data_IF_546629593337
#
_entry.id   IF_546629593337
#
_cell.length_a   1.000
_cell.length_b   1.000
_cell.length_c   1.000
_cell.angle_alpha   90.00
_cell.angle_beta   90.00
_cell.angle_gamma   90.00
#
_symmetry.space_group_name_H-M   'P 1'
#
loop_
_entity.id
_entity.type
_entity.pdbx_description
1 polymer ?
#
# COMPACT_ATOMS: atom_id res chain seq x y z
N UNK A 1 -5.98 -0.39 -16.71
CA UNK A 1 -7.66 -0.84 -17.80
C UNK A 1 -6.54 -0.23 -19.12
N UNK A 2 -6.72 0.26 -19.92
CA UNK A 2 -5.85 0.81 -20.88
C UNK A 2 -5.30 0.59 -21.71
N UNK A 3 -3.99 -0.22 -20.95
CA UNK A 3 -2.77 -1.06 -21.56
C UNK A 3 -3.55 -2.48 -21.87
N UNK A 4 -4.15 -3.07 -21.32
CA UNK A 4 -4.69 -3.83 -20.78
C UNK A 4 -5.06 -4.58 -22.18
N UNK A 5 -6.73 -3.39 -22.83
CA UNK A 5 -7.83 -3.56 -23.03
C UNK A 5 -6.94 -3.39 -24.62
N UNK A 6 -6.05 -2.31 -24.52
CA UNK A 6 -5.28 -2.45 -26.06
C UNK A 6 -4.13 -4.25 -26.68
N UNK A 7 -4.06 -4.27 -25.41
CA UNK A 7 -3.30 -5.65 -25.81
C UNK A 7 -3.79 -7.18 -26.22
N UNK A 8 -5.38 -6.36 -25.43
CA UNK A 8 -6.29 -7.98 -25.99
C UNK A 8 -6.99 -7.74 -26.99
N UNK A 9 -6.57 -6.68 -27.70
CA UNK A 9 -7.49 -6.63 -28.88
C UNK A 9 -9.03 -6.87 -29.24
N UNK A 10 -9.96 -6.44 -27.46
CA UNK A 10 -11.20 -6.58 -27.00
C UNK A 10 -11.92 -5.55 -27.48
N UNK A 11 -13.03 -5.61 -27.85
CA UNK A 11 -14.26 -4.33 -27.63
C UNK A 11 -14.38 -4.45 -26.55
N UNK A 12 -14.41 -3.64 -25.57
CA UNK A 12 -15.18 -4.02 -24.18
C UNK A 12 -15.98 -3.27 -24.44
N UNK A 13 -17.66 -3.38 -24.06
CA UNK A 13 -18.39 -2.17 -24.10
C UNK A 13 -18.91 -1.68 -22.23
N UNK A 14 -18.63 -2.70 -21.29
CA UNK A 14 -18.60 -2.11 -19.87
C UNK A 14 -17.76 -2.82 -19.32
N UNK A 15 -17.22 -2.16 -17.96
CA UNK A 15 -15.80 -2.08 -17.14
C UNK A 15 -16.70 -2.44 -15.97
N UNK A 16 -16.11 -3.08 -15.01
CA UNK A 16 -16.97 -3.34 -13.77
C UNK A 16 -15.25 -4.00 -12.97
N UNK A 17 -15.88 -3.32 -11.90
CA UNK A 17 -14.72 -3.50 -10.73
C UNK A 17 -15.27 -3.73 -9.32
N UNK A 18 -14.27 -4.37 -8.62
CA UNK A 18 -14.89 -5.65 -7.36
C UNK A 18 -13.39 -5.05 -6.14
N UNK A 19 -14.19 -5.15 -4.90
CA UNK A 19 -13.03 -4.99 -3.87
C UNK A 19 -14.13 -4.88 -2.92
N UNK A 20 -13.14 -5.80 -1.81
CA UNK A 20 -13.69 -6.22 -0.60
C UNK A 20 -13.86 -5.69 0.43
N UNK A 21 -12.77 -4.56 0.22
CA UNK A 21 -12.79 -3.65 1.22
C UNK A 21 -13.91 -2.35 1.14
N UNK A 22 -15.00 -2.80 2.22
CA UNK A 22 -16.42 -1.95 2.17
C UNK A 22 -15.97 -0.30 2.35
N UNK A 23 -14.56 -0.14 3.73
CA UNK A 23 -14.54 1.29 3.75
C UNK A 23 -13.90 2.01 2.40
N UNK A 24 -13.37 1.53 1.32
CA UNK A 24 -13.00 1.74 0.40
C UNK A 24 -14.00 2.42 -0.98
N UNK A 25 -15.02 1.37 -0.70
CA UNK A 25 -16.47 1.75 -1.72
C UNK A 25 -17.20 2.96 -1.47
N UNK A 26 -16.85 3.02 0.51
CA UNK A 26 -17.55 4.00 1.25
C UNK A 26 -16.49 5.90 0.85
N UNK A 27 -15.64 5.53 0.71
CA UNK A 27 -14.50 6.61 0.09
C UNK A 27 -14.65 6.91 -1.57
N UNK A 28 -15.27 6.17 -2.28
CA UNK A 28 -15.08 6.47 -3.62
C UNK A 28 -16.55 7.27 -3.78
N UNK A 29 -17.26 7.02 -2.94
CA UNK A 29 -18.70 8.07 -3.10
C UNK A 29 -18.41 9.28 -2.25
N UNK A 30 -17.44 9.58 -1.60
CA UNK A 30 -16.69 10.73 -0.87
C UNK A 30 -16.12 12.04 -1.94
N UNK A 31 -16.44 13.08 -1.38
CA UNK A 31 -15.46 14.15 -1.77
C UNK A 31 -14.25 14.00 -1.47
N UNK A 32 -13.03 13.96 -2.25
CA UNK A 32 -11.55 13.83 -1.87
C UNK A 32 -11.55 15.01 -0.96
N UNK A 33 -12.06 16.71 -0.92
CA UNK A 33 -12.14 17.43 0.07
C UNK A 33 -12.11 16.96 1.84
N UNK A 34 -13.22 16.22 1.68
CA UNK A 34 -13.52 15.11 3.29
C UNK A 34 -12.69 14.03 3.98
N UNK A 35 -11.53 13.54 2.85
CA UNK A 35 -10.72 12.09 3.18
C UNK A 35 -9.21 13.31 3.45
N UNK A 36 -8.45 12.78 4.10
CA UNK A 36 -7.20 12.72 4.80
C UNK A 36 -6.26 12.96 3.38
N UNK A 37 -5.54 13.24 2.98
CA UNK A 37 -4.81 13.91 2.17
C UNK A 37 -4.01 12.43 1.62
N UNK A 38 -3.52 11.36 2.19
CA UNK A 38 -3.12 10.44 1.95
C UNK A 38 -4.23 9.34 1.40
N UNK A 39 -5.00 9.23 1.46
CA UNK A 39 -6.65 8.79 1.45
C UNK A 39 -7.21 9.38 -0.01
N UNK A 40 -7.18 10.44 0.26
CA UNK A 40 -8.21 11.62 -0.67
C UNK A 40 -7.29 11.81 -2.36
N UNK A 41 -5.51 11.82 -1.85
CA UNK A 41 -4.90 11.87 -3.61
C UNK A 41 -4.80 10.48 -3.86
N UNK A 42 -5.13 9.27 -3.48
CA UNK A 42 -5.37 7.77 -4.07
C UNK A 42 -6.93 7.69 -5.29
N UNK A 43 -8.03 7.93 -4.13
CA UNK A 43 -9.52 8.34 -4.29
C UNK A 43 -10.22 9.54 -5.34
N UNK A 44 -8.72 10.26 -5.78
CA UNK A 44 -8.79 11.06 -6.84
C UNK A 44 -8.69 10.50 -7.95
N UNK A 45 -7.28 9.73 -7.97
CA UNK A 45 -6.59 9.13 -9.05
C UNK A 45 -8.04 8.37 -9.73
N UNK A 46 -8.37 7.64 -8.76
CA UNK A 46 -9.47 6.16 -9.13
C UNK A 46 -10.31 7.26 -9.64
N UNK A 47 -10.95 7.99 -9.11
CA UNK A 47 -12.34 8.75 -9.45
C UNK A 47 -11.65 9.78 -10.78
N UNK A 48 -10.43 10.05 -11.05
CA UNK A 48 -10.43 10.11 -12.56
C UNK A 48 -10.04 9.06 -13.51
N UNK A 49 -10.07 7.87 -12.99
CA UNK A 49 -10.03 7.19 -14.01
C UNK A 49 -11.19 5.60 -14.19
N UNK A 50 -12.30 5.89 -13.42
CA UNK A 50 -13.44 5.58 -13.05
C UNK A 50 -14.34 5.77 -12.49
N UNK A 51 -15.53 5.09 -12.82
CA UNK A 51 -16.89 6.01 -12.17
C UNK A 51 -17.40 4.88 -10.61
N UNK A 52 -17.58 6.00 -9.52
CA UNK A 52 -18.38 5.16 -8.47
C UNK A 52 -18.78 3.82 -8.45
N UNK A 53 -20.16 4.24 -9.49
CA UNK A 53 -21.01 3.23 -10.29
C UNK A 53 -20.47 1.64 -10.71
N UNK A 54 -19.36 1.70 -11.12
CA UNK A 54 -18.67 0.53 -11.87
C UNK A 54 -18.03 -0.23 -10.63
N UNK A 55 -18.20 0.17 -9.70
CA UNK A 55 -17.23 -0.63 -8.12
C UNK A 55 -18.66 -1.26 -7.72
N UNK A 56 -17.95 -2.65 -7.26
CA UNK A 56 -19.01 -3.26 -6.73
C UNK A 56 -18.07 -3.83 -5.32
N UNK A 57 -18.57 -4.81 -4.55
CA UNK A 57 -18.63 -5.50 -3.29
C UNK A 57 -18.03 -6.75 -3.57
N UNK A 58 -16.81 -7.85 -2.91
CA UNK A 58 -17.10 -9.34 -3.17
C UNK A 58 -16.70 -9.05 -1.94
N UNK A 59 -17.29 -10.39 -0.82
CA UNK A 59 -16.98 -10.67 0.46
C UNK A 59 -15.40 -11.08 0.59
N UNK A 60 -14.62 -10.66 1.32
CA UNK A 60 -13.16 -11.55 1.55
C UNK A 60 -12.77 -12.61 1.11
N UNK A 61 -13.79 -13.90 1.58
CA UNK A 61 -13.56 -14.74 1.28
C UNK A 61 -13.58 -15.32 -0.28
N UNK A 62 -14.69 -14.23 -1.19
CA UNK A 62 -14.60 -14.25 -2.39
C UNK A 62 -14.20 -13.72 -3.39
N UNK A 63 -13.21 -13.67 -2.86
CA UNK A 63 -12.16 -12.56 -3.70
C UNK A 63 -10.41 -13.05 -4.06
N UNK A 64 -10.75 -13.27 -5.47
CA UNK A 64 -9.92 -14.17 -5.38
C UNK A 64 -8.23 -13.60 -5.90
N UNK A 65 -8.47 -12.29 -5.84
CA UNK A 65 -6.98 -11.40 -5.72
C UNK A 65 -6.48 -11.40 -4.40
N UNK A 66 -6.94 -12.02 -3.33
CA UNK A 66 -6.39 -12.36 -1.60
C UNK A 66 -5.78 -13.46 -1.81
N UNK A 67 -6.05 -14.47 -2.87
CA UNK A 67 -5.49 -15.41 -3.22
C UNK A 67 -3.81 -15.63 -3.41
N UNK A 68 -3.76 -14.33 -4.07
CA UNK A 68 -2.38 -14.29 -4.80
C UNK A 68 -1.52 -12.88 -3.62
N UNK A 69 -2.31 -12.03 -3.38
CA UNK A 69 -2.01 -11.26 -2.40
C UNK A 69 -1.33 -11.85 -0.79
N UNK A 70 -1.97 -13.16 -0.37
CA UNK A 70 -1.49 -13.87 0.28
C UNK A 70 -0.16 -14.59 0.16
N UNK A 71 0.04 -14.74 -1.05
CA UNK A 71 1.21 -15.95 -1.61
C UNK A 71 0.89 -17.32 -1.50
N UNK A 72 -0.63 -17.43 -2.88
CA UNK A 72 -1.32 -18.72 -2.69
C UNK A 72 0.10 -19.70 -4.11
N UNK A 73 0.22 -20.85 -3.53
CA UNK A 73 1.16 -21.64 -3.93
C UNK A 73 0.52 -22.02 -5.50
N UNK A 74 1.32 -22.10 -6.34
CA UNK A 74 1.66 -22.03 -8.03
C UNK A 74 0.41 -23.33 -8.27
N UNK A 75 0.94 -24.29 -7.77
CA UNK A 75 0.09 -25.76 -8.18
C UNK A 75 -1.22 -25.70 -7.21
N UNK A 76 -1.62 -25.43 -6.09
CA UNK A 76 -3.03 -25.14 -5.71
C UNK A 76 -3.77 -23.85 -6.66
N UNK A 77 -2.75 -23.04 -6.85
CA UNK A 77 -3.45 -21.57 -7.52
C UNK A 77 -4.39 -22.64 -8.78
N UNK A 78 -3.33 -23.61 -9.92
CA UNK A 78 -4.04 -24.26 -11.06
C UNK A 78 -5.48 -24.70 -10.78
N UNK A 79 -5.26 -25.40 -9.52
CA UNK A 79 -6.53 -25.96 -9.15
C UNK A 79 -7.48 -25.43 -8.99
N UNK A 80 -7.86 -23.83 -8.13
CA UNK A 80 -8.50 -23.08 -7.90
C UNK A 80 -9.47 -22.62 -8.30
N UNK A 81 -10.94 -23.27 -8.14
CA UNK A 81 -11.96 -22.55 -8.99
C UNK A 81 -12.40 -21.06 -8.48
N UNK A 82 -11.87 -20.65 -7.13
CA UNK A 82 -12.13 -18.71 -6.97
C UNK A 82 -11.11 -17.90 -7.60
N UNK A 83 -10.37 -18.78 -8.39
CA UNK A 83 -9.43 -17.92 -9.10
C UNK A 83 -10.00 -17.54 -10.60
N UNK A 84 -10.11 -18.73 -11.21
CA UNK A 84 -10.14 -19.31 -12.24
C UNK A 84 -11.81 -18.79 -13.22
N UNK A 85 -13.30 -18.98 -12.09
CA UNK A 85 -14.12 -18.92 -12.27
C UNK A 85 -14.87 -18.87 -10.87
N UNK A 86 -14.79 -17.81 -10.26
CA UNK A 86 -15.33 -17.25 -9.24
C UNK A 86 -16.63 -17.13 -9.13
N UNK A 87 -17.80 -17.71 -8.45
CA UNK A 87 -19.46 -17.63 -8.94
C UNK A 87 -20.12 -16.51 -8.58
N UNK A 88 -19.37 -15.63 -8.09
CA UNK A 88 -20.07 -14.18 -7.94
C UNK A 88 -19.96 -13.63 -9.62
N UNK A 89 -19.14 -13.83 -10.29
CA UNK A 89 -19.09 -12.89 -11.80
C UNK A 89 -20.28 -14.09 -12.91
N UNK A 90 -20.69 -14.86 -12.06
CA UNK A 90 -21.84 -15.40 -13.72
C UNK A 90 -23.30 -14.87 -12.93
N UNK A 91 -23.20 -14.47 -11.79
CA UNK A 91 -24.36 -13.79 -11.44
C UNK A 91 -25.16 -13.01 -12.22
N UNK A 92 -26.29 -12.77 -12.21
CA UNK A 92 -27.50 -11.40 -13.19
C UNK A 92 -27.46 -9.97 -12.56
N UNK A 93 -27.45 -10.55 -10.91
CA UNK A 93 -27.20 -8.96 -10.30
C UNK A 93 -26.18 -8.62 -9.46
N UNK A 94 -25.58 -7.79 -9.91
CA UNK A 94 -24.13 -7.20 -9.24
C UNK A 94 -24.96 -6.68 -7.90
N UNK A 95 -24.30 -6.94 -6.90
CA UNK A 95 -24.68 -6.65 -5.48
C UNK A 95 -23.88 -5.23 -4.55
N UNK A 96 -24.59 -4.83 -5.08
CA UNK A 96 -23.97 -3.30 -4.26
C UNK A 96 -24.05 -3.72 -2.89
N UNK A 97 -22.89 -3.72 -2.35
CA UNK A 97 -23.12 -3.41 -0.74
C UNK A 97 -23.76 -1.87 -0.17
N UNK A 98 -24.45 -1.64 0.36
CA UNK A 98 -24.53 -0.58 1.50
C UNK A 98 -24.69 -1.54 2.88
N UNK A 99 -23.44 -1.08 3.27
CA UNK A 99 -23.10 -1.57 4.87
C UNK A 99 -23.56 -0.23 5.61
N UNK A 100 -24.68 -0.45 6.19
CA UNK A 100 -25.10 0.99 6.70
C UNK A 100 -24.00 1.07 8.28
N UNK A 101 -23.71 -0.14 8.55
CA UNK A 101 -22.60 0.10 9.77
C UNK A 101 -21.37 1.04 9.35
N UNK A 102 -21.04 1.24 7.61
CA UNK A 102 -19.88 1.10 8.05
C UNK A 102 -19.56 2.83 8.47
N UNK A 103 -20.59 3.85 8.73
CA UNK A 103 -20.81 5.54 9.33
C UNK A 103 -20.00 5.25 10.62
N UNK A 104 -20.21 3.87 11.41
CA UNK A 104 -19.78 3.60 12.82
C UNK A 104 -18.63 2.97 12.80
N UNK A 105 -18.21 2.58 11.91
CA UNK A 105 -16.58 1.78 11.33
C UNK A 105 -15.63 3.05 11.73
N UNK A 106 -14.38 2.68 13.02
CA UNK A 106 -13.31 3.56 13.24
C UNK A 106 -11.91 3.94 12.07
N UNK A 107 -11.80 2.68 11.42
CA UNK A 107 -11.23 2.90 10.32
C UNK A 107 -11.89 3.71 9.26
N UNK A 108 -12.89 3.86 8.74
CA UNK A 108 -13.57 4.59 8.08
C UNK A 108 -13.70 6.33 8.87
N UNK A 109 -13.92 6.32 10.09
CA UNK A 109 -14.01 7.74 10.66
C UNK A 109 -13.02 8.68 10.77
N UNK A 110 -12.05 7.37 11.34
CA UNK A 110 -10.03 7.90 11.36
C UNK A 110 -10.22 8.77 10.20
N UNK A 111 -9.72 8.15 9.06
CA UNK A 111 -9.74 8.84 7.92
C UNK A 111 -10.50 9.69 6.86
N UNK A 112 -11.86 10.32 7.46
CA UNK A 112 -12.34 11.09 7.71
C UNK A 112 -11.63 12.83 8.05
N UNK A 113 -11.08 13.74 7.90
CA UNK A 113 -11.55 14.94 7.92
C UNK A 113 -12.22 15.76 8.96
N UNK A 114 -12.30 15.23 10.46
CA UNK A 114 -13.22 14.97 12.24
C UNK A 114 -12.04 15.90 12.54
N UNK A 115 -10.69 16.44 12.75
CA UNK A 115 -9.86 17.25 13.59
C UNK A 115 -9.91 18.57 13.39
N UNK A 116 -10.30 19.30 14.21
CA UNK A 116 -10.38 20.93 14.25
C UNK A 116 -8.90 21.66 14.15
N UNK A 117 -7.90 20.88 14.52
CA UNK A 117 -6.50 21.47 14.01
C UNK A 117 -6.40 21.53 12.45
N UNK A 118 -6.64 20.41 12.01
CA UNK A 118 -6.89 20.31 10.25
C UNK A 118 -7.86 21.84 9.57
N UNK A 119 -8.49 22.32 10.29
CA UNK A 119 -9.15 23.88 9.72
C UNK A 119 -8.13 24.68 9.51
N UNK A 120 -7.04 24.91 10.21
CA UNK A 120 -5.95 25.67 10.24
C UNK A 120 -5.24 25.49 9.41
N UNK A 121 -4.52 24.00 8.69
CA UNK A 121 -3.92 23.99 7.93
C UNK A 121 -4.54 23.71 5.90
N UNK A 122 -5.72 24.45 6.39
CA UNK A 122 -6.20 24.55 5.28
C UNK A 122 -6.53 25.76 4.72
N UNK A 123 -6.08 27.43 5.48
CA UNK A 123 -6.59 28.25 5.28
C UNK A 123 -7.72 29.17 5.89
N UNK A 124 -8.43 28.39 7.05
CA UNK A 124 -9.79 28.58 7.58
C UNK A 124 -9.57 30.15 8.00
N UNK A 125 -10.33 31.16 8.16
CA UNK A 125 -10.18 32.75 8.36
C UNK A 125 -10.27 32.52 9.73
N UNK A 126 -8.77 33.38 9.91
CA UNK A 126 -8.74 33.54 11.79
C UNK A 126 -9.47 33.90 12.66
N UNK A 127 -10.44 35.05 11.56
CA UNK A 127 -12.12 35.51 12.24
C UNK A 127 -13.08 34.55 13.01
N UNK A 128 -13.35 33.16 11.59
CA UNK A 128 -14.10 32.43 12.37
C UNK A 128 -13.35 31.27 13.08
N UNK A 129 -11.97 31.42 13.40
CA UNK A 129 -11.51 30.78 14.56
C UNK A 129 -11.64 30.75 15.68
N UNK A 130 -12.28 32.35 16.21
CA UNK A 130 -12.46 32.66 17.75
C UNK A 130 -13.47 32.33 18.01
N UNK A 131 -14.82 32.12 17.09
CA UNK A 131 -16.42 31.23 17.52
C UNK A 131 -16.33 29.77 17.33
N UNK A 132 -14.83 29.31 17.06
CA UNK A 132 -15.07 27.99 17.34
C UNK A 132 -13.89 26.92 18.99
N UNK A 133 -15.48 27.24 19.76
CA UNK A 133 -14.48 26.78 21.19
C UNK A 133 -14.93 25.32 21.05
N UNK A 134 -14.83 24.30 20.07
CA UNK A 134 -14.15 23.05 19.81
C UNK A 134 -12.65 22.84 19.67
N UNK A 135 -11.77 24.14 19.24
CA UNK A 135 -10.20 24.58 19.20
C UNK A 135 -9.64 24.83 20.38
N UNK A 136 -10.60 25.90 20.72
CA UNK A 136 -9.70 26.77 22.10
C UNK A 136 -9.83 25.79 23.59
N UNK A 137 -11.20 25.07 23.57
CA UNK A 137 -11.58 24.42 25.14
C UNK A 137 -10.70 22.97 24.85
N UNK A 138 -10.08 22.54 23.08
CA UNK A 138 -9.61 20.99 22.78
C UNK A 138 -10.81 20.16 22.89
N UNK A 139 -10.54 18.80 22.72
CA UNK A 139 -11.61 17.66 22.82
C UNK A 139 -11.50 17.86 24.23
N UNK A 140 -13.12 17.37 24.49
CA UNK A 140 -13.58 16.64 25.73
C UNK A 140 -12.79 15.75 26.78
N UNK A 141 -12.27 15.13 26.16
CA UNK A 141 -11.13 14.41 26.87
C UNK A 141 -9.82 14.75 27.92
N UNK A 142 -9.66 15.74 27.04
CA UNK A 142 -8.58 17.29 27.67
C UNK A 142 -9.20 18.00 28.86
N UNK A 143 -10.37 17.64 28.85
CA UNK A 143 -11.16 18.54 29.71
C UNK A 143 -11.63 17.88 31.14
N UNK A 144 -11.21 16.72 31.17
CA UNK A 144 -10.89 15.29 32.16
C UNK A 144 -9.94 15.21 32.73
N UNK A 145 -9.76 15.56 34.43
CA UNK A 145 -8.40 15.11 34.73
C UNK A 145 -8.07 14.10 34.69
N UNK A 146 -9.36 12.62 34.27
CA UNK A 146 -8.86 11.68 34.62
C UNK A 146 -8.58 11.56 32.67
N UNK A 147 -7.18 11.31 32.09
CA UNK A 147 -6.96 10.32 30.91
C UNK A 147 -8.15 9.22 30.64
N UNK A 148 -8.48 9.23 29.20
CA UNK A 148 -9.15 8.00 28.72
C UNK A 148 -8.33 7.07 28.96
N UNK A 149 -8.86 5.82 29.87
CA UNK A 149 -7.95 4.66 29.92
C UNK A 149 -7.30 4.43 28.18
N UNK A 150 -5.92 4.44 28.06
CA UNK A 150 -6.03 3.87 26.94
C UNK A 150 -5.99 2.49 27.09
N UNK A 151 -7.17 1.82 26.86
CA UNK A 151 -7.75 0.67 26.35
C UNK A 151 -7.11 0.68 24.83
N UNK A 152 -5.89 1.06 25.07
CA UNK A 152 -5.16 -0.24 24.18
C UNK A 152 -5.70 -1.55 24.37
N UNK A 153 -7.04 -2.25 24.89
CA UNK A 153 -7.14 -3.52 23.96
C UNK A 153 -6.41 -4.04 22.78
N UNK A 154 -5.27 -4.57 22.96
CA UNK A 154 -4.66 -5.46 22.28
C UNK A 154 -5.95 -6.18 22.62
N UNK A 155 -7.08 -6.52 21.45
CA UNK A 155 -7.69 -6.98 21.37
C UNK A 155 -7.04 -8.24 20.59
N UNK A 156 -6.89 -9.33 20.78
CA UNK A 156 -6.65 -10.46 20.45
C UNK A 156 -6.36 -10.54 19.36
N UNK A 157 -5.47 -10.48 17.96
CA UNK A 157 -5.46 -10.00 17.06
C UNK A 157 -7.02 -10.21 16.06
N UNK A 158 -7.61 -9.99 15.65
CA UNK A 158 -9.10 -9.83 15.25
C UNK A 158 -9.07 -11.18 14.32
N UNK A 159 -9.95 -11.91 15.01
CA UNK A 159 -9.92 -13.19 14.20
C UNK A 159 -9.80 -12.96 12.63
N UNK A 160 -10.81 -12.29 11.98
CA UNK A 160 -10.79 -11.17 10.52
C UNK A 160 -9.15 -10.67 10.13
N UNK A 161 -8.14 -10.59 11.20
CA UNK A 161 -6.50 -9.87 10.63
C UNK A 161 -5.68 -11.25 10.56
N UNK A 162 -6.33 -12.07 11.68
CA UNK A 162 -5.16 -13.62 11.62
C UNK A 162 -4.93 -13.80 10.39
N UNK A 163 -5.87 -13.97 9.81
CA UNK A 163 -5.15 -14.66 7.88
C UNK A 163 -4.78 -13.49 7.33
N UNK A 164 -4.64 -12.36 7.26
CA UNK A 164 -4.07 -11.54 6.92
C UNK A 164 -2.57 -11.04 7.66
N UNK A 165 -2.01 -11.82 8.34
CA UNK A 165 -0.67 -11.85 9.24
C UNK A 165 -0.24 -13.12 8.19
N UNK A 166 0.99 -12.32 7.46
CA UNK A 166 1.66 -13.15 5.95
C UNK A 166 2.33 -14.37 6.96
N UNK A 167 2.16 -15.65 6.79
CA UNK A 167 2.98 -16.88 7.18
C UNK A 167 4.34 -16.51 6.85
N UNK A 168 5.54 -16.96 7.96
CA UNK A 168 6.90 -16.96 7.32
C UNK A 168 6.78 -18.17 6.55
N UNK A 169 6.92 -17.99 5.40
CA UNK A 169 6.90 -18.90 3.95
C UNK A 169 8.15 -18.16 3.17
N UNK A 170 8.91 -19.19 3.03
CA UNK A 170 9.84 -18.87 2.65
C UNK A 170 10.07 -18.28 0.95
N UNK A 171 10.36 -16.94 1.43
CA UNK A 171 10.14 -16.21 -0.12
C UNK A 171 11.50 -16.89 -0.88
N UNK A 172 10.83 -17.23 -1.55
CA UNK A 172 12.21 -18.38 -3.25
C UNK A 172 12.10 -17.05 -3.38
N UNK A 173 13.06 -16.33 -4.22
CA UNK A 173 13.47 -15.35 -5.22
C UNK A 173 14.21 -15.97 -6.63
N UNK A 174 13.24 -16.26 -7.57
CA UNK A 174 13.89 -17.30 -8.85
C UNK A 174 14.42 -15.74 -9.80
N UNK A 175 15.63 -15.22 -9.91
CA UNK A 175 15.92 -14.78 -10.81
C UNK A 175 16.61 -14.75 -12.03
N UNK A 176 15.65 -14.11 -12.98
CA UNK A 176 15.68 -14.31 -14.28
C UNK A 176 16.62 -13.93 -14.87
N UNK A 177 17.73 -14.72 -15.77
CA UNK A 177 19.45 -14.02 -16.26
C UNK A 177 19.48 -13.82 -17.36
N UNK A 178 18.19 -12.47 -17.64
CA UNK A 178 18.39 -11.86 -18.65
C UNK A 178 18.63 -10.30 -19.16
N UNK A 179 18.87 -9.58 -17.88
CA UNK A 179 20.20 -8.49 -17.47
C UNK A 179 20.84 -8.69 -16.19
N UNK A 180 21.43 -8.32 -16.00
CA UNK A 180 22.33 -8.01 -14.70
C UNK A 180 21.53 -7.43 -13.56
N UNK A 181 21.19 -7.86 -12.52
CA UNK A 181 21.23 -6.40 -11.28
C UNK A 181 21.13 -5.13 -11.54
N UNK A 182 23.09 -5.31 -12.18
CA UNK A 182 23.64 -4.17 -12.00
C UNK A 182 23.30 -3.29 -13.07
N UNK A 183 22.89 -3.52 -14.29
CA UNK A 183 22.34 -2.70 -15.22
C UNK A 183 20.74 -2.21 -14.89
N UNK A 184 20.22 -2.74 -13.76
CA UNK A 184 19.00 -2.05 -13.56
C UNK A 184 19.10 -0.82 -12.20
N UNK A 185 20.39 -1.11 -11.74
CA UNK A 185 20.94 -0.02 -11.00
C UNK A 185 21.83 1.23 -11.88
N UNK A 186 22.31 0.72 -12.35
CA UNK A 186 23.32 2.03 -13.14
C UNK A 186 22.30 2.68 -13.63
N UNK A 187 21.72 2.57 -14.50
CA UNK A 187 20.36 2.71 -15.62
C UNK A 187 19.26 3.28 -14.40
N UNK A 188 19.55 3.60 -13.32
CA UNK A 188 18.08 4.15 -12.34
C UNK A 188 18.60 5.55 -12.07
N UNK A 189 19.94 6.10 -12.45
CA UNK A 189 20.40 7.42 -12.10
C UNK A 189 21.78 7.84 -12.62
N UNK A 190 22.10 8.78 -12.85
CA UNK A 190 23.61 9.25 -13.20
C UNK A 190 24.24 9.93 -12.60
N UNK A 191 24.12 9.94 -10.96
CA UNK A 191 24.81 9.98 -10.32
C UNK A 191 25.51 9.12 -9.55
N UNK A 192 26.80 8.80 -9.75
CA UNK A 192 27.35 7.66 -8.81
C UNK A 192 27.56 7.83 -7.53
N UNK A 193 27.08 8.89 -6.88
CA UNK A 193 27.06 9.24 -5.49
C UNK A 193 25.75 8.57 -5.53
N UNK A 194 24.46 8.25 -5.79
CA UNK A 194 23.43 7.93 -5.65
C UNK A 194 23.62 6.21 -5.89
N UNK A 195 24.32 5.80 -6.68
CA UNK A 195 24.32 4.24 -7.03
C UNK A 195 24.82 3.68 -5.98
N UNK A 196 26.00 4.67 -5.15
CA UNK A 196 27.15 3.76 -4.09
C UNK A 196 25.87 3.70 -3.15
N UNK A 197 26.02 4.64 -3.05
CA UNK A 197 24.37 4.95 -1.65
C UNK A 197 23.27 3.48 -1.60
N UNK A 198 22.86 3.77 -2.64
CA UNK A 198 21.67 2.28 -3.63
C UNK A 198 22.45 1.00 -2.52
N UNK A 199 23.51 0.62 -3.38
CA UNK A 199 24.17 -0.11 -3.41
C UNK A 199 24.82 -0.72 -1.68
N UNK A 200 25.21 0.46 -1.16
CA UNK A 200 25.44 0.45 0.28
C UNK A 200 24.42 0.16 1.30
N UNK A 201 22.96 0.43 1.05
CA UNK A 201 22.01 0.14 1.81
C UNK A 201 21.65 -1.47 1.22
N UNK A 202 21.91 -1.72 0.10
CA UNK A 202 21.16 -3.35 -0.44
C UNK A 202 22.49 -4.37 0.03
N UNK A 203 24.06 -3.87 0.16
CA UNK A 203 24.59 -4.70 1.42
C UNK A 203 24.65 -4.83 2.52
N UNK A 204 24.19 -3.63 3.20
CA UNK A 204 23.40 -3.49 4.91
C UNK A 204 22.29 -4.46 4.84
N UNK A 205 21.62 -4.27 4.01
CA UNK A 205 20.60 -5.44 3.91
C UNK A 205 20.83 -6.46 4.05
N UNK A 206 21.48 -7.16 3.15
CA UNK A 206 22.21 -8.59 2.69
C UNK A 206 22.79 -8.89 4.21
N UNK A 207 23.25 -7.63 4.87
CA UNK A 207 24.24 -8.36 5.85
C UNK A 207 23.48 -8.62 6.84
N UNK A 208 22.25 -7.65 7.13
CA UNK A 208 21.43 -7.54 8.07
C UNK A 208 20.88 -8.57 7.98
N UNK A 209 20.32 -9.13 7.06
CA UNK A 209 19.87 -10.51 6.99
C UNK A 209 20.44 -11.88 7.26
N UNK A 210 21.76 -12.00 6.93
CA UNK A 210 22.62 -13.20 7.06
C UNK A 210 23.09 -12.71 8.95
N UNK A 211 23.13 -12.19 9.65
CA UNK A 211 23.63 -11.83 10.86
C UNK A 211 22.51 -10.87 11.88
N UNK A 212 21.49 -11.63 12.13
CA UNK A 212 20.45 -10.69 12.98
C UNK A 212 20.58 -9.96 13.97
N UNK A 213 22.19 -10.87 14.85
CA UNK A 213 22.61 -10.37 16.24
C UNK A 213 23.28 -8.62 15.98
N UNK A 214 23.89 -8.56 14.93
CA UNK A 214 24.35 -7.20 14.74
C UNK A 214 24.25 -6.34 13.61
N UNK A 215 22.95 -5.79 13.85
CA UNK A 215 22.40 -5.88 12.71
C UNK A 215 22.61 -4.35 12.97
N UNK A 216 23.48 -3.42 11.51
CA UNK A 216 23.83 -2.32 11.17
C UNK A 216 21.96 -1.26 11.22
N UNK A 217 22.42 -0.03 12.11
CA UNK A 217 21.26 0.96 11.71
C UNK A 217 21.73 2.29 11.81
N UNK A 218 20.84 3.22 11.19
CA UNK A 218 21.35 4.63 11.22
C UNK A 218 22.16 5.27 9.77
N UNK A 219 22.67 6.32 9.86
CA UNK A 219 23.39 6.95 8.46
C UNK A 219 24.62 5.66 8.37
N UNK A 220 25.09 5.65 6.69
CA UNK A 220 25.50 5.02 5.91
C UNK A 220 26.95 5.29 6.35
N UNK A 221 27.98 4.44 7.19
CA UNK A 221 29.59 4.53 7.36
C UNK A 221 30.27 4.51 6.36
N UNK A 222 31.43 5.59 6.13
CA UNK A 222 32.69 5.67 5.14
C UNK A 222 32.94 4.24 4.68
N UNK A 223 33.01 3.28 5.14
CA UNK A 223 33.11 1.82 4.94
C UNK A 223 32.34 0.97 4.20
N UNK A 224 31.27 1.29 4.58
CA UNK A 224 29.98 0.76 3.44
C UNK A 224 29.91 1.54 2.47
N UNK A 225 30.17 2.74 1.95
CA UNK A 225 30.40 3.86 1.04
C UNK A 225 31.64 3.49 -0.12
N UNK A 226 32.74 2.80 0.88
CA UNK A 226 33.68 2.27 -0.10
C UNK A 226 34.22 0.97 -0.17
N UNK A 227 33.03 0.16 0.04
CA UNK A 227 32.99 -1.24 -0.37
C UNK A 227 31.96 -1.39 -1.46
N UNK A 228 30.53 -0.58 -1.54
CA UNK A 228 29.75 -0.92 -2.44
C UNK A 228 30.64 0.06 -3.81
N UNK A 229 31.34 1.10 -3.76
CA UNK A 229 32.27 1.83 -4.48
C UNK A 229 33.14 0.97 -5.12
N UNK A 230 33.89 0.53 -4.56
CA UNK A 230 34.90 -1.18 -5.00
C UNK A 230 34.23 -2.53 -5.74
N UNK A 231 32.70 -2.63 -5.41
CA UNK A 231 32.38 -3.69 -6.00
C UNK A 231 31.89 -3.15 -7.55
N UNK A 232 31.27 -2.07 -7.05
CA UNK A 232 30.81 -1.10 -8.66
C UNK A 232 31.87 -1.15 -9.72
N UNK A 233 32.75 -0.56 -9.17
CA UNK A 233 34.25 -0.43 -10.16
C UNK A 233 34.73 -1.90 -10.87
N UNK A 234 34.72 -3.44 -9.81
CA UNK A 234 34.76 -4.18 -10.45
C UNK A 234 33.95 -4.73 -11.61
N UNK A 235 32.32 -4.83 -11.21
CA UNK A 235 31.97 -4.97 -11.94
C UNK A 235 31.65 -4.13 -13.59
N UNK A 236 31.74 -2.83 -13.48
CA UNK A 236 32.08 -2.38 -14.82
C UNK A 236 33.08 -2.52 -15.14
N UNK A 237 34.48 -3.21 -14.72
CA UNK A 237 36.25 -3.72 -15.52
C UNK A 237 35.39 -5.20 -15.36
N UNK A 238 35.06 -5.66 -15.55
CA UNK A 238 34.02 -7.71 -15.26
C UNK A 238 33.46 -7.11 -16.59
N UNK A 239 32.52 -6.65 -16.77
CA UNK A 239 31.70 -6.38 -18.03
C UNK A 239 32.25 -5.29 -19.36
N UNK A 240 33.70 -4.67 -19.01
CA UNK A 240 34.45 -4.06 -20.30
C UNK A 240 35.34 -5.75 -20.75
N UNK A 241 35.89 -6.13 -20.07
CA UNK A 241 36.94 -7.38 -20.08
C UNK A 241 35.60 -8.33 -20.66
N UNK A 242 34.33 -8.18 -20.79
CA UNK A 242 33.62 -9.92 -21.54
C UNK A 242 32.83 -8.90 -23.37
N UNK A 243 33.32 -7.60 -22.98
CA UNK A 243 33.14 -6.98 -24.45
C UNK A 243 34.17 -7.06 -25.22
N UNK A 244 35.72 -7.48 -24.83
CA UNK A 244 36.44 -7.43 -25.86
C UNK A 244 37.01 -9.32 -26.13
#
# INVERSE_FOLDING_TARGET
>A
MRRVLRALKLEVSKTYFWTYSTIVLSWLEKECKDLKTFVANRISIIQTLTVAEQWNHVPSKQNPADLISRGMDPVKLQLCELWWSPSFLLQPVLTKCRDSSIETNYLYIRELKSNSSDLLSRGFKAESVLHNEGLWNGPSFLQSDELPETVCECSDPDEDYLPELKSKDNIVLTLNYKKTFFDYIVNRSNRILTIVRILSFLFRFVSNCKIPESKRKGPLISEELSEAEHNLIKQCQFEASLQN
#
